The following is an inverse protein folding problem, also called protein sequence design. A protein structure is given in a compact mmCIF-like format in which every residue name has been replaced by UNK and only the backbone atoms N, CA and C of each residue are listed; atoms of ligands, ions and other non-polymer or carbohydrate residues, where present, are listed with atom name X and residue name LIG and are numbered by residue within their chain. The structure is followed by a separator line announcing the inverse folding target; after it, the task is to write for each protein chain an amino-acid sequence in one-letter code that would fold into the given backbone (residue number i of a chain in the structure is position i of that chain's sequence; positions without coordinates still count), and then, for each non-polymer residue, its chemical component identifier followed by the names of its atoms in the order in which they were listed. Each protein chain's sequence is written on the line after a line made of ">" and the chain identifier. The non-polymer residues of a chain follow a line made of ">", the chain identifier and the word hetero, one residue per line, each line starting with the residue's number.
data_IF_575307011305
#
_entry.id   IF_575307011305
#
_cell.length_a   1.000
_cell.length_b   1.000
_cell.length_c   1.000
_cell.angle_alpha   90.00
_cell.angle_beta   90.00
_cell.angle_gamma   90.00
#
_symmetry.space_group_name_H-M   'P 1'
#
loop_
_entity.id
_entity.type
_entity.pdbx_description
1 polymer ?
#
# COMPACT_ATOMS: atom_id res chain seq x y z
N UNK A 1 2.99 13.19 -61.44
CA UNK A 1 3.10 13.89 -60.57
C UNK A 1 3.54 12.74 -59.39
N UNK A 2 4.29 12.80 -58.86
CA UNK A 2 4.65 11.59 -58.09
C UNK A 2 4.20 12.29 -56.85
N UNK A 3 3.63 12.10 -55.33
CA UNK A 3 3.74 12.67 -54.16
C UNK A 3 3.97 11.60 -53.42
N UNK A 4 5.39 11.80 -52.72
CA UNK A 4 5.98 10.92 -51.21
C UNK A 4 5.25 11.61 -50.41
N UNK A 5 4.35 10.80 -49.77
CA UNK A 5 4.27 11.22 -48.22
C UNK A 5 5.23 10.46 -47.37
N UNK A 6 6.04 11.35 -46.60
CA UNK A 6 7.19 11.61 -45.52
C UNK A 6 6.33 10.84 -44.15
N UNK A 7 6.55 9.95 -44.28
CA UNK A 7 6.05 9.60 -42.48
C UNK A 7 6.50 9.88 -41.33
N UNK A 8 6.74 10.66 -40.69
CA UNK A 8 7.76 11.43 -39.57
C UNK A 8 7.26 10.43 -38.47
N UNK A 9 8.23 9.55 -38.20
CA UNK A 9 8.32 8.60 -36.76
C UNK A 9 8.00 9.86 -35.63
N UNK A 10 7.24 10.04 -34.67
CA UNK A 10 7.38 10.59 -33.82
C UNK A 10 8.45 9.29 -32.45
N UNK A 11 9.42 9.47 -32.39
CA UNK A 11 9.96 9.23 -31.55
C UNK A 11 9.50 9.62 -29.95
N UNK A 12 8.12 8.57 -29.35
CA UNK A 12 8.61 9.33 -27.58
C UNK A 12 9.83 8.81 -26.53
N UNK A 13 10.22 9.98 -26.85
CA UNK A 13 11.55 10.04 -25.98
C UNK A 13 10.89 10.05 -24.41
N UNK A 14 11.16 9.41 -23.87
CA UNK A 14 10.73 8.81 -22.01
C UNK A 14 12.20 9.88 -21.50
N UNK A 15 11.63 10.85 -21.02
CA UNK A 15 12.63 11.70 -20.52
C UNK A 15 12.97 11.12 -19.29
N UNK A 16 13.78 10.58 -19.06
CA UNK A 16 14.46 9.62 -18.09
C UNK A 16 14.98 10.87 -17.25
N UNK A 17 14.90 11.21 -16.15
CA UNK A 17 14.76 11.94 -14.97
C UNK A 17 15.77 11.29 -13.99
N UNK A 18 16.86 11.21 -14.71
CA UNK A 18 17.62 10.77 -13.19
C UNK A 18 18.09 10.96 -12.04
N UNK A 19 17.67 9.85 -11.33
CA UNK A 19 17.40 10.20 -9.68
C UNK A 19 18.58 11.29 -9.05
N UNK A 20 17.92 12.27 -8.82
CA UNK A 20 18.90 13.26 -8.12
C UNK A 20 19.62 12.93 -7.21
N UNK A 21 20.71 12.82 -6.27
CA UNK A 21 21.41 12.58 -5.61
C UNK A 21 20.34 13.04 -4.22
N UNK A 22 20.25 12.82 -3.05
CA UNK A 22 19.98 13.21 -2.01
C UNK A 22 20.60 14.12 -1.14
N UNK A 23 19.91 15.58 -1.01
CA UNK A 23 20.63 16.25 -0.08
C UNK A 23 20.41 15.59 1.21
N UNK A 24 21.40 15.05 1.70
CA UNK A 24 21.68 14.41 3.01
C UNK A 24 21.38 15.41 3.91
N UNK A 25 20.12 14.97 5.00
CA UNK A 25 19.46 15.99 6.12
C UNK A 25 20.61 16.23 6.69
N UNK A 26 21.06 17.44 6.62
CA UNK A 26 21.85 18.14 7.51
C UNK A 26 22.12 17.28 9.12
N UNK A 27 20.79 16.94 9.53
CA UNK A 27 20.58 16.51 11.09
C UNK A 27 21.78 15.93 11.50
N UNK A 28 22.25 16.08 12.36
CA UNK A 28 23.28 15.61 12.90
C UNK A 28 22.52 14.66 13.95
N UNK A 29 23.54 12.98 14.73
CA UNK A 29 23.29 12.23 15.13
C UNK A 29 22.23 13.15 16.66
N UNK A 30 23.07 13.78 16.62
CA UNK A 30 22.89 14.90 18.30
C UNK A 30 21.05 15.25 17.99
N UNK A 31 20.90 16.04 17.18
CA UNK A 31 20.10 16.67 16.91
C UNK A 31 18.95 15.70 16.55
N UNK A 32 18.82 14.78 16.07
CA UNK A 32 18.39 13.26 15.92
C UNK A 32 17.73 13.08 17.25
N UNK A 33 18.49 12.72 17.78
CA UNK A 33 18.35 12.62 19.33
C UNK A 33 17.31 13.14 20.15
N UNK A 34 17.50 14.30 20.23
CA UNK A 34 16.78 15.35 20.60
C UNK A 34 15.29 15.67 20.09
N UNK A 35 15.24 15.40 18.94
CA UNK A 35 13.90 15.34 18.21
C UNK A 35 13.18 14.26 18.27
N UNK A 36 14.15 12.55 18.24
CA UNK A 36 13.39 11.78 18.86
C UNK A 36 12.64 11.27 20.49
N UNK A 37 13.83 12.11 21.34
CA UNK A 37 13.16 12.45 22.53
C UNK A 37 12.01 12.76 22.88
N UNK A 38 11.53 13.50 22.36
CA UNK A 38 10.47 14.72 21.64
C UNK A 38 9.01 13.25 22.00
N UNK A 39 9.22 12.53 21.44
CA UNK A 39 7.86 11.02 21.06
C UNK A 39 8.23 10.29 22.50
N UNK A 40 9.04 10.29 23.59
CA UNK A 40 9.71 9.24 23.99
C UNK A 40 9.10 10.14 25.90
N UNK A 41 7.96 10.10 25.92
CA UNK A 41 7.10 10.54 27.04
C UNK A 41 6.87 9.93 28.18
N UNK A 42 6.62 10.53 29.22
CA UNK A 42 5.85 10.03 30.84
C UNK A 42 4.66 8.84 30.74
N UNK A 43 3.54 9.88 29.98
CA UNK A 43 2.70 8.82 29.45
C UNK A 43 2.67 7.56 27.56
N UNK A 44 3.87 7.47 27.18
CA UNK A 44 4.16 6.66 25.57
C UNK A 44 5.36 6.84 25.79
N UNK A 45 5.65 5.69 25.30
CA UNK A 45 6.90 5.60 24.46
C UNK A 45 7.23 4.59 23.41
N UNK A 46 8.07 3.86 22.90
CA UNK A 46 8.18 3.22 21.84
C UNK A 46 9.56 1.88 22.48
N UNK A 47 8.84 0.98 22.01
CA UNK A 47 9.63 -0.30 22.59
C UNK A 47 9.99 -1.62 21.40
N UNK A 48 11.01 -1.97 21.40
CA UNK A 48 11.17 -2.94 20.34
C UNK A 48 12.55 -4.29 21.42
N UNK A 49 12.01 -5.61 21.52
CA UNK A 49 13.10 -6.20 22.12
C UNK A 49 14.41 -6.09 21.22
N UNK A 50 15.23 -6.14 22.06
CA UNK A 50 16.70 -6.08 21.63
C UNK A 50 17.11 -5.15 20.91
N UNK A 51 16.59 -4.44 20.65
CA UNK A 51 17.06 -3.18 20.44
C UNK A 51 17.86 -1.68 20.92
N UNK A 52 18.18 -1.03 20.15
CA UNK A 52 19.17 0.30 21.05
C UNK A 52 18.77 1.46 20.69
N UNK A 53 18.90 2.44 22.08
CA UNK A 53 18.59 3.86 21.85
C UNK A 53 18.72 4.43 20.32
N UNK A 54 19.90 3.99 19.84
CA UNK A 54 20.62 4.12 18.46
C UNK A 54 19.68 3.93 17.38
N UNK A 55 18.86 2.51 17.65
CA UNK A 55 18.45 2.08 16.28
C UNK A 55 17.18 2.34 16.36
N UNK A 56 16.50 2.73 17.44
CA UNK A 56 15.62 4.32 17.98
C UNK A 56 15.30 5.49 17.01
N UNK A 57 16.38 6.12 17.50
CA UNK A 57 16.47 7.47 16.71
C UNK A 57 16.92 7.54 15.36
N UNK A 58 17.42 6.23 15.00
CA UNK A 58 17.65 5.98 13.24
C UNK A 58 16.35 5.83 12.59
N UNK A 59 15.65 4.72 13.56
CA UNK A 59 13.66 4.14 12.82
C UNK A 59 13.10 5.23 13.01
N UNK A 60 13.32 6.43 13.87
CA UNK A 60 12.57 7.72 14.16
C UNK A 60 12.80 8.66 13.34
N UNK A 61 14.43 8.67 12.56
CA UNK A 61 14.19 9.64 11.66
C UNK A 61 14.25 9.34 10.50
N UNK A 62 13.87 8.26 9.73
CA UNK A 62 13.77 7.27 8.87
C UNK A 62 12.16 7.20 8.13
N UNK A 63 11.89 7.15 9.41
CA UNK A 63 9.72 7.41 9.59
C UNK A 63 9.59 8.77 9.28
N UNK A 64 10.26 9.47 9.93
CA UNK A 64 10.41 11.22 10.16
C UNK A 64 10.06 11.74 8.65
N UNK A 65 11.11 10.80 7.82
CA UNK A 65 11.41 11.60 6.20
C UNK A 65 10.54 10.60 5.53
N UNK A 66 10.12 9.53 5.58
CA UNK A 66 8.62 8.80 4.88
C UNK A 66 7.22 9.70 5.44
N UNK A 67 7.42 10.43 6.71
CA UNK A 67 5.68 10.75 7.19
C UNK A 67 5.95 12.08 6.45
N UNK A 68 7.20 12.62 5.90
CA UNK A 68 7.14 14.28 4.92
C UNK A 68 7.07 13.88 3.55
N UNK A 69 7.11 12.57 3.21
CA UNK A 69 7.03 12.93 1.45
C UNK A 69 8.53 12.63 1.00
N UNK A 70 9.81 12.56 1.78
CA UNK A 70 10.85 12.87 1.18
C UNK A 70 11.65 11.61 0.81
N UNK A 71 11.29 10.34 1.50
CA UNK A 71 11.71 8.69 0.83
C UNK A 71 10.54 8.25 1.23
N UNK A 72 11.06 7.14 0.05
CA UNK A 72 9.69 5.71 0.20
C UNK A 72 10.45 5.27 1.81
N UNK A 73 9.58 4.47 1.88
CA UNK A 73 9.78 3.02 3.05
C UNK A 73 10.71 2.15 2.33
N UNK A 74 11.07 1.69 1.11
CA UNK A 74 12.28 1.14 0.79
C UNK A 74 13.26 2.27 0.86
N UNK A 75 13.48 3.35 1.35
CA UNK A 75 14.69 4.20 1.56
C UNK A 75 15.09 5.20 0.13
N UNK A 76 14.70 4.88 -0.75
CA UNK A 76 14.70 5.53 -1.87
C UNK A 76 14.06 6.83 -1.58
N UNK A 77 15.20 8.28 -2.35
CA UNK A 77 14.71 9.45 -2.11
C UNK A 77 13.24 9.73 -3.31
N UNK A 78 12.48 10.27 -3.09
CA UNK A 78 10.99 10.17 -3.55
C UNK A 78 11.46 11.70 -4.95
N UNK A 79 10.73 10.94 -6.48
CA UNK A 79 10.68 11.87 -7.14
C UNK A 79 9.47 12.93 -6.79
N UNK A 80 8.88 12.39 -6.08
CA UNK A 80 7.20 13.56 -5.23
C UNK A 80 7.48 15.13 -4.89
N UNK A 81 7.44 15.64 -5.97
CA UNK A 81 7.05 17.13 -5.84
C UNK A 81 6.21 17.26 -5.52
N UNK A 82 5.21 17.89 -4.12
CA UNK A 82 4.18 17.98 -4.20
C UNK A 82 3.19 19.55 -4.96
N UNK A 83 4.02 19.79 -5.78
CA UNK A 83 3.73 21.69 -6.03
C UNK A 83 4.04 20.77 -7.19
N UNK A 84 4.12 19.77 -8.17
CA UNK A 84 4.38 19.45 -9.54
C UNK A 84 2.66 18.15 -9.44
N UNK A 85 1.78 17.92 -8.32
CA UNK A 85 0.61 16.91 -8.31
C UNK A 85 -0.48 17.70 -8.41
N UNK A 86 -1.50 16.95 -8.88
CA UNK A 86 -2.61 17.45 -8.81
C UNK A 86 -3.52 17.20 -7.23
N UNK A 87 -3.79 17.94 -6.70
CA UNK A 87 -4.32 17.96 -5.11
C UNK A 87 -5.63 16.69 -5.11
N UNK A 88 -6.32 16.35 -6.38
CA UNK A 88 -6.88 15.28 -6.00
C UNK A 88 -6.43 13.60 -5.74
N UNK A 89 -5.03 13.55 -5.35
CA UNK A 89 -4.28 12.54 -5.64
C UNK A 89 -3.93 13.01 -3.84
N UNK A 90 -4.24 14.20 -3.37
CA UNK A 90 -3.71 14.43 -1.66
C UNK A 90 -5.03 14.73 -1.18
N UNK A 91 -5.49 13.89 -0.30
CA UNK A 91 -6.49 14.24 -0.33
C UNK A 91 -7.03 15.07 0.98
N UNK A 92 -5.11 16.00 1.57
CA UNK A 92 -5.09 17.13 2.00
C UNK A 92 -5.37 18.51 1.19
N UNK A 93 -5.30 17.74 0.03
CA UNK A 93 -5.81 19.73 -0.85
C UNK A 93 -6.91 19.38 -1.40
N UNK A 94 -7.64 17.94 -1.98
CA UNK A 94 -8.98 17.92 -1.74
C UNK A 94 -9.89 18.37 -0.75
N UNK A 95 -9.65 18.16 0.85
CA UNK A 95 -10.13 18.89 1.38
C UNK A 95 -10.07 20.27 2.12
N UNK A 96 -9.29 21.30 1.81
CA UNK A 96 -9.38 22.09 1.94
C UNK A 96 -9.64 23.34 0.98
N UNK A 97 -10.85 24.01 1.16
CA UNK A 97 -11.20 25.13 0.40
C UNK A 97 -10.74 26.33 0.70
N UNK A 98 -10.53 27.22 0.14
CA UNK A 98 -9.42 28.26 0.22
C UNK A 98 -9.62 29.07 1.06
N UNK A 99 -8.54 29.39 1.97
CA UNK A 99 -8.91 30.65 2.50
C UNK A 99 -7.27 30.57 3.29
N UNK A 100 -6.88 31.68 4.40
CA UNK A 100 -5.94 31.90 5.16
C UNK A 100 -6.27 31.18 6.42
N UNK A 101 -7.39 31.47 6.72
CA UNK A 101 -7.76 29.92 7.84
C UNK A 101 -7.65 28.64 7.61
N UNK A 102 -7.98 28.65 6.59
CA UNK A 102 -7.41 27.03 5.83
C UNK A 102 -6.33 26.22 5.70
N UNK A 103 -5.63 27.21 5.76
CA UNK A 103 -4.15 27.15 5.85
C UNK A 103 -3.23 26.83 7.06
N UNK A 104 -3.71 27.36 8.01
CA UNK A 104 -3.45 27.31 10.02
C UNK A 104 -4.29 25.48 9.83
N UNK A 105 -5.33 25.63 9.72
CA UNK A 105 -6.16 23.84 10.08
C UNK A 105 -5.54 23.21 9.26
N UNK A 106 -4.76 23.57 7.66
CA UNK A 106 -4.45 22.73 7.12
C UNK A 106 -2.80 22.01 7.30
N UNK A 107 -2.03 23.24 8.67
CA UNK A 107 -0.55 22.88 8.88
C UNK A 107 -0.76 22.22 10.04
N UNK A 108 -1.50 22.53 10.72
CA UNK A 108 -2.20 21.77 11.98
C UNK A 108 -2.73 20.16 12.05
N UNK A 109 -3.63 19.77 10.82
CA UNK A 109 -3.60 18.50 10.05
C UNK A 109 -2.87 17.78 9.85
N UNK A 110 -1.77 18.43 9.22
CA UNK A 110 -0.74 18.23 8.35
C UNK A 110 0.36 17.53 9.53
N UNK A 111 0.60 18.03 10.72
CA UNK A 111 1.30 18.27 11.84
C UNK A 111 0.70 16.60 12.24
N UNK A 112 -0.31 16.65 12.42
CA UNK A 112 -1.20 15.59 13.46
C UNK A 112 -0.97 14.29 12.42
N UNK A 113 -0.86 14.74 11.47
CA UNK A 113 -1.05 13.48 10.38
C UNK A 113 0.67 13.35 10.18
N UNK A 114 1.61 13.83 9.85
CA UNK A 114 3.13 13.52 10.12
C UNK A 114 3.21 12.63 11.25
N UNK A 115 2.71 13.22 12.44
CA UNK A 115 3.02 12.33 14.02
C UNK A 115 2.25 10.82 13.58
N UNK A 116 0.92 10.74 13.60
CA UNK A 116 0.60 9.92 12.79
C UNK A 116 1.02 8.42 12.17
N UNK A 117 1.62 9.31 10.97
CA UNK A 117 2.40 7.98 9.67
C UNK A 117 3.44 7.71 10.62
N UNK A 118 4.17 9.14 11.04
CA UNK A 118 5.26 8.27 11.81
C UNK A 118 5.46 7.37 12.69
N UNK A 119 4.30 7.42 13.76
CA UNK A 119 3.75 6.01 14.71
C UNK A 119 3.50 4.53 13.55
N UNK A 120 3.20 5.17 12.70
CA UNK A 120 2.69 3.89 11.97
C UNK A 120 3.63 3.42 11.62
N UNK A 121 4.62 3.95 10.97
CA UNK A 121 6.06 3.48 10.08
C UNK A 121 6.88 3.06 11.03
N UNK A 122 6.73 3.39 12.36
CA UNK A 122 7.86 2.65 13.77
C UNK A 122 6.83 1.28 13.92
N UNK A 123 5.96 1.36 14.39
CA UNK A 123 4.96 -0.12 14.40
C UNK A 123 5.13 -1.29 13.27
N UNK A 124 5.14 -0.40 12.34
CA UNK A 124 4.83 -1.23 10.93
C UNK A 124 6.58 -2.13 10.96
N UNK A 125 7.53 -1.35 11.67
CA UNK A 125 8.68 -1.38 12.03
C UNK A 125 9.32 -2.66 13.26
N UNK A 126 7.90 -2.83 13.52
CA UNK A 126 8.01 -3.66 14.93
C UNK A 126 8.00 -3.26 16.12
N UNK A 127 8.29 -1.61 15.86
CA UNK A 127 8.17 -1.17 17.65
C UNK A 127 7.11 -1.07 18.30
N UNK A 128 6.95 -1.23 19.35
CA UNK A 128 5.66 -1.29 20.48
C UNK A 128 5.08 -0.24 20.96
N UNK A 129 3.91 0.40 20.65
CA UNK A 129 3.98 1.46 21.24
C UNK A 129 3.64 1.14 23.04
N UNK A 130 3.93 1.73 23.80
CA UNK A 130 3.90 1.39 25.14
C UNK A 130 3.13 2.77 26.24
N UNK A 131 1.97 2.14 26.41
CA UNK A 131 1.24 3.40 27.45
C UNK A 131 1.74 2.78 29.07
N UNK A 132 2.62 3.53 29.55
CA UNK A 132 2.71 3.06 30.95
C UNK A 132 1.47 3.46 32.12
N UNK A 133 1.55 2.36 32.98
CA UNK A 133 0.72 2.65 34.28
C UNK A 133 0.48 4.01 34.84
N UNK A 134 -0.54 4.33 35.42
CA UNK A 134 -0.53 5.80 36.28
C UNK A 134 0.70 5.86 36.91
N UNK A 135 1.04 4.72 37.64
CA UNK A 135 2.29 4.85 38.76
C UNK A 135 3.64 4.94 38.25
N UNK A 136 3.84 4.47 36.60
CA UNK A 136 4.95 4.70 35.63
C UNK A 136 5.13 6.04 35.57
N UNK A 137 3.83 6.40 34.67
CA UNK A 137 3.76 7.70 34.72
C UNK A 137 4.00 8.72 35.08
N UNK A 138 3.34 8.66 36.31
CA UNK A 138 3.25 9.76 37.58
C UNK A 138 5.40 9.38 38.15
N UNK A 139 6.21 8.58 38.34
CA UNK A 139 7.60 8.28 38.28
C UNK A 139 8.27 8.82 37.13
N UNK A 140 8.08 8.55 35.89
CA UNK A 140 8.45 9.60 34.38
C UNK A 140 8.31 10.78 34.84
N UNK A 141 7.29 11.19 35.17
CA UNK A 141 7.29 12.39 35.21
C UNK A 141 7.57 13.39 35.67
N UNK A 142 8.13 13.03 37.14
CA UNK A 142 8.73 13.29 37.78
C UNK A 142 10.28 13.48 38.23
N UNK A 143 10.83 13.20 36.89
CA UNK A 143 12.38 12.93 36.45
C UNK A 143 12.34 14.12 35.78
N UNK A 144 13.80 15.11 36.55
CA UNK A 144 14.43 15.59 35.41
C UNK A 144 14.27 15.59 34.04
N UNK A 145 15.50 16.43 33.29
CA UNK A 145 14.97 15.50 31.45
C UNK A 145 16.43 14.65 31.47
N UNK A 146 17.65 14.82 32.20
CA UNK A 146 18.69 13.94 32.92
C UNK A 146 18.08 12.29 32.61
N UNK A 147 17.46 12.21 33.77
CA UNK A 147 17.05 11.45 34.56
C UNK A 147 15.94 10.31 33.43
N UNK A 148 15.37 11.36 32.96
CA UNK A 148 14.19 10.92 32.03
C UNK A 148 15.03 10.03 31.08
N UNK A 149 16.12 11.03 30.28
CA UNK A 149 17.00 10.45 29.30
C UNK A 149 17.52 9.09 29.65
N UNK A 150 18.15 9.00 30.25
CA UNK A 150 19.00 7.48 31.56
C UNK A 150 17.81 6.86 31.13
N UNK A 151 17.00 7.02 32.06
CA UNK A 151 15.75 5.71 32.08
C UNK A 151 15.22 5.35 30.59
N UNK A 152 14.85 6.36 29.66
CA UNK A 152 14.57 5.72 27.85
C UNK A 152 15.59 5.06 27.66
N UNK A 153 16.53 5.62 27.62
CA UNK A 153 18.33 4.75 27.20
C UNK A 153 18.12 3.27 27.94
N UNK A 154 17.83 3.06 28.69
CA UNK A 154 17.65 1.81 29.74
C UNK A 154 16.70 0.72 29.22
N UNK A 155 15.62 1.72 29.09
CA UNK A 155 13.91 0.17 28.89
C UNK A 155 13.99 0.49 27.04
N UNK A 156 14.31 1.31 26.39
CA UNK A 156 14.56 0.78 24.66
C UNK A 156 15.20 0.40 24.55
N UNK A 157 14.42 -1.34 24.22
CA UNK A 157 14.75 -2.22 24.32
C UNK A 157 14.55 -3.62 24.64
N UNK A 158 14.24 -3.29 25.84
CA UNK A 158 13.93 -4.24 26.83
C UNK A 158 12.68 -5.26 26.53
N UNK A 159 13.25 -6.32 26.88
CA UNK A 159 12.36 -7.29 26.39
C UNK A 159 10.84 -7.72 27.39
N UNK A 160 11.19 -6.91 28.53
CA UNK A 160 9.54 -6.75 29.39
C UNK A 160 9.68 -5.21 29.34
N UNK A 161 8.21 -5.00 29.31
CA UNK A 161 7.96 -3.64 29.78
C UNK A 161 6.80 -2.90 30.59
N UNK A 162 6.45 -2.28 31.61
CA UNK A 162 5.22 -2.23 32.46
C UNK A 162 4.44 -1.29 31.59
N UNK A 163 3.22 -1.44 31.21
CA UNK A 163 1.94 -0.68 30.47
C UNK A 163 1.40 -1.34 29.80
N UNK A 164 -0.19 -0.89 28.80
CA UNK A 164 -0.53 -1.95 27.87
C UNK A 164 0.24 -1.25 26.69
N UNK A 165 0.43 -2.62 25.73
CA UNK A 165 1.18 -2.83 24.80
C UNK A 165 0.54 -2.92 23.89
N UNK A 166 0.30 -1.28 22.45
CA UNK A 166 0.10 -1.90 20.78
C UNK A 166 1.07 -2.27 20.56
N UNK A 167 0.48 -3.27 19.47
CA UNK A 167 1.46 -3.52 18.43
C UNK A 167 0.56 -3.66 16.77
N UNK A 168 1.61 -3.67 16.11
CA UNK A 168 1.25 -3.34 14.95
C UNK A 168 1.63 -4.81 14.40
N UNK A 169 1.02 -5.97 14.07
CA UNK A 169 1.98 -7.13 13.77
C UNK A 169 1.35 -8.62 12.61
N UNK A 170 -0.12 -7.95 12.22
CA UNK A 170 -0.89 -8.32 11.31
C UNK A 170 -1.16 -7.30 10.41
N UNK A 171 -0.94 -7.46 9.10
CA UNK A 171 -1.13 -6.60 7.72
C UNK A 171 -1.92 -7.67 7.02
N UNK A 172 -2.53 -8.62 7.54
CA UNK A 172 -3.78 -9.29 6.45
C UNK A 172 -5.19 -8.44 6.47
N UNK A 173 -5.76 -8.33 5.18
CA UNK A 173 -7.14 -7.50 5.05
C UNK A 173 -7.80 -8.91 6.27
N UNK A 174 -8.63 -7.60 6.92
CA UNK A 174 -8.97 -9.11 8.20
C UNK A 174 -9.85 -10.28 7.27
N UNK A 175 -9.05 -11.45 8.84
CA UNK A 175 -9.02 -12.65 8.19
C UNK A 175 -9.88 -13.09 9.62
N UNK A 176 -10.60 -14.79 9.51
CA UNK A 176 -11.62 -14.91 9.97
C UNK A 176 -12.91 -13.94 10.10
N UNK A 177 -13.90 -13.74 9.28
CA UNK A 177 -14.91 -13.43 8.99
C UNK A 177 -15.34 -14.29 8.04
N UNK A 178 -16.66 -14.89 8.79
CA UNK A 178 -17.77 -15.53 8.11
C UNK A 178 -17.78 -14.78 6.87
N UNK A 179 -17.16 -14.63 6.06
CA UNK A 179 -17.13 -14.62 4.59
C UNK A 179 -17.60 -15.52 3.88
N UNK A 180 -18.67 -15.65 3.56
CA UNK A 180 -19.06 -17.22 3.08
C UNK A 180 -18.42 -17.26 1.60
N UNK A 181 -16.63 -16.79 1.43
CA UNK A 181 -15.78 -17.57 0.24
C UNK A 181 -16.42 -18.67 -0.35
N UNK A 182 -16.49 -19.80 0.74
CA UNK A 182 -17.50 -20.85 0.49
C UNK A 182 -18.85 -20.50 -0.01
N UNK A 183 -18.88 -21.71 -1.34
CA UNK A 183 -20.16 -21.89 -2.25
C UNK A 183 -19.60 -21.22 -3.49
N UNK A 184 -20.61 -21.22 -4.33
CA UNK A 184 -20.93 -20.36 -5.66
C UNK A 184 -21.88 -18.90 -5.30
N UNK A 185 -21.80 -17.76 -6.13
CA UNK A 185 -22.28 -16.88 -5.48
C UNK A 185 -23.70 -17.18 -5.87
N UNK A 186 -24.88 -16.32 -4.59
CA UNK A 186 -26.17 -16.02 -5.09
C UNK A 186 -26.24 -15.31 -6.01
N UNK A 187 -27.51 -15.95 -7.23
CA UNK A 187 -27.85 -15.36 -8.16
C UNK A 187 -27.29 -14.97 -9.39
N UNK A 188 -27.54 -14.60 -10.39
CA UNK A 188 -26.88 -14.16 -11.67
C UNK A 188 -26.21 -12.79 -11.50
N UNK A 189 -24.98 -13.32 -12.41
CA UNK A 189 -23.92 -12.14 -12.74
C UNK A 189 -24.37 -10.83 -13.13
N UNK A 190 -23.36 -9.80 -12.89
CA UNK A 190 -23.71 -8.35 -13.58
C UNK A 190 -22.63 -8.15 -14.28
N UNK A 191 -22.80 -7.33 -15.39
CA UNK A 191 -21.40 -6.85 -15.51
C UNK A 191 -21.16 -5.40 -16.11
N UNK A 192 -20.25 -4.69 -15.97
CA UNK A 192 -20.01 -3.07 -15.74
C UNK A 192 -18.23 -3.06 -16.64
N UNK A 193 -18.29 -1.88 -17.36
CA UNK A 193 -17.48 -2.00 -18.10
C UNK A 193 -16.54 -0.04 -17.63
N UNK A 194 -16.35 -0.14 -16.46
CA UNK A 194 -16.37 0.94 -15.84
C UNK A 194 -17.66 1.69 -15.75
N UNK A 195 -18.23 1.42 -16.17
CA UNK A 195 -20.27 2.13 -16.25
C UNK A 195 -21.08 0.95 -16.50
N UNK A 196 -22.26 1.19 -16.41
CA UNK A 196 -22.85 0.63 -16.92
C UNK A 196 -23.34 0.34 -18.34
N UNK A 197 -23.04 -0.70 -18.80
CA UNK A 197 -22.97 -0.24 -20.22
C UNK A 197 -24.22 -1.80 -20.48
N UNK A 198 -24.79 -1.61 -22.26
CA UNK A 198 -25.39 -2.89 -22.54
C UNK A 198 -24.71 -4.00 -22.60
N UNK A 199 -24.79 -5.09 -22.28
CA UNK A 199 -23.81 -6.06 -23.06
C UNK A 199 -23.03 -6.35 -24.31
N UNK A 200 -24.02 -5.80 -25.66
CA UNK A 200 -23.25 -6.01 -26.59
C UNK A 200 -22.36 -5.04 -26.73
N UNK A 201 -22.05 -3.85 -26.28
CA UNK A 201 -21.25 -2.89 -26.05
C UNK A 201 -19.59 -3.78 -26.75
N UNK A 202 -19.00 -2.98 -27.83
CA UNK A 202 -17.59 -3.77 -27.60
C UNK A 202 -16.61 -2.75 -26.42
N UNK A 203 -16.00 -4.06 -26.18
CA UNK A 203 -14.90 -3.67 -25.75
C UNK A 203 -13.43 -3.84 -26.45
N UNK A 204 -13.28 -2.84 -27.06
CA UNK A 204 -11.89 -2.37 -27.18
C UNK A 204 -10.75 -1.97 -26.58
N UNK A 205 -9.79 -2.89 -27.04
CA UNK A 205 -8.51 -1.90 -26.05
C UNK A 205 -7.25 -1.86 -27.30
N UNK A 206 -7.16 -0.52 -27.04
CA UNK A 206 -6.50 0.67 -27.85
C UNK A 206 -4.94 -0.46 -27.77
N UNK A 207 -4.17 -0.24 -28.78
CA UNK A 207 -2.45 -0.32 -28.52
C UNK A 207 -1.92 0.49 -27.11
N UNK A 208 -1.49 -0.23 -26.13
CA UNK A 208 -0.99 -0.33 -25.10
C UNK A 208 -1.99 0.19 -24.18
N UNK A 209 -2.87 -0.04 -24.27
CA UNK A 209 -4.21 -1.00 -23.12
C UNK A 209 -4.25 -2.12 -22.78
N UNK A 210 -4.52 -2.74 -21.74
CA UNK A 210 -5.11 -3.83 -20.84
C UNK A 210 -6.35 -3.49 -20.20
N UNK A 211 -6.94 -4.26 -19.17
CA UNK A 211 -7.96 -4.40 -18.46
C UNK A 211 -7.72 -4.83 -17.44
N UNK A 212 -8.66 -4.33 -16.17
CA UNK A 212 -8.60 -4.75 -15.11
C UNK A 212 -9.70 -5.74 -14.60
N UNK A 213 -9.81 -6.72 -14.28
CA UNK A 213 -11.28 -7.26 -13.76
C UNK A 213 -11.09 -7.48 -12.06
N UNK A 214 -11.89 -6.50 -11.63
CA UNK A 214 -11.99 -6.56 -10.05
C UNK A 214 -14.06 -7.43 -9.82
N UNK A 215 -14.16 -8.12 -8.89
CA UNK A 215 -15.66 -9.04 -9.02
C UNK A 215 -15.62 -8.00 -7.35
N UNK A 216 -16.65 -8.33 -7.22
CA UNK A 216 -17.83 -7.69 -5.53
C UNK A 216 -18.62 -8.88 -5.87
N UNK A 217 -18.67 -9.31 -4.16
CA UNK A 217 -18.88 -10.68 -3.82
C UNK A 217 -20.05 -10.34 -2.72
N UNK A 218 -21.15 -10.88 -2.72
CA UNK A 218 -22.21 -10.39 -1.16
C UNK A 218 -23.50 -11.61 -0.99
N UNK A 219 -22.40 -12.93 -0.82
CA UNK A 219 -22.87 -13.93 -0.31
C UNK A 219 -23.60 -14.08 1.27
N UNK A 220 -23.21 -13.07 1.79
CA UNK A 220 -23.72 -13.46 3.26
C UNK A 220 -24.72 -11.77 3.77
N UNK A 221 -25.08 -12.08 5.34
CA UNK A 221 -25.89 -11.14 5.65
C UNK A 221 -25.00 -9.98 5.67
N UNK A 222 -24.36 -10.41 6.26
CA UNK A 222 -22.80 -9.31 6.34
C UNK A 222 -22.81 -8.25 5.30
N UNK A 223 -22.33 -8.72 4.17
CA UNK A 223 -22.21 -8.45 2.83
C UNK A 223 -23.14 -7.94 1.70
N UNK A 224 -24.64 -8.21 1.88
CA UNK A 224 -25.66 -8.16 1.27
C UNK A 224 -25.84 -6.38 1.26
N UNK A 225 -25.90 -5.98 0.32
CA UNK A 225 -26.09 -4.32 0.15
C UNK A 225 -25.41 -3.56 0.01
N UNK A 226 -24.15 -3.88 0.47
CA UNK A 226 -22.65 -3.43 0.83
C UNK A 226 -22.20 -2.99 -0.49
N UNK A 227 -21.46 -1.65 -0.61
CA UNK A 227 -20.32 -1.37 -1.62
C UNK A 227 -18.91 -1.26 -1.74
N UNK A 228 -18.37 -1.11 -2.17
CA UNK A 228 -16.77 -1.33 -2.04
C UNK A 228 -15.79 -0.56 -2.96
N UNK A 229 -14.78 -0.18 -3.18
CA UNK A 229 -13.90 0.18 -3.53
C UNK A 229 -12.51 -0.22 -3.36
N UNK A 230 -11.65 -0.06 -4.48
CA UNK A 230 -9.96 -0.53 -4.52
C UNK A 230 -9.30 0.73 -5.49
N UNK A 231 -8.55 1.11 -4.92
CA UNK A 231 -7.52 2.36 -5.74
C UNK A 231 -6.11 1.34 -6.29
N UNK A 232 -6.08 1.64 -7.89
CA UNK A 232 -4.56 0.63 -8.36
C UNK A 232 -4.15 2.28 -8.49
N UNK A 233 -2.83 2.18 -8.15
CA UNK A 233 -1.58 3.45 -8.81
C UNK A 233 -0.46 2.70 -9.60
N UNK A 234 -0.72 3.16 -10.96
CA UNK A 234 0.77 3.16 -11.28
C UNK A 234 2.14 3.24 -10.98
N UNK A 235 2.59 1.68 -10.92
CA UNK A 235 3.72 1.47 -9.96
C UNK A 235 4.87 1.44 -11.30
N UNK A 236 6.09 2.17 -10.42
CA UNK A 236 7.53 2.07 -11.41
C UNK A 236 8.32 0.83 -10.37
N UNK A 237 8.55 0.01 -11.15
CA UNK A 237 9.40 -1.17 -10.71
C UNK A 237 10.44 -0.91 -10.61
N UNK A 238 11.15 -0.16 -11.68
CA UNK A 238 12.25 0.00 -11.85
C UNK A 238 12.68 1.39 -10.72
N UNK A 239 12.29 1.94 -10.64
CA UNK A 239 12.49 2.87 -9.51
C UNK A 239 11.96 2.64 -8.15
N UNK A 240 11.09 1.81 -7.83
CA UNK A 240 10.60 1.51 -6.22
C UNK A 240 9.67 2.64 -5.87
N UNK A 241 8.77 3.09 -6.59
CA UNK A 241 8.25 4.15 -6.68
C UNK A 241 6.69 3.98 -7.46
N UNK A 242 5.91 5.54 -7.73
CA UNK A 242 4.47 5.07 -8.63
C UNK A 242 5.01 6.23 -9.74
N UNK A 243 4.60 5.53 -10.76
CA UNK A 243 4.34 6.72 -11.73
C UNK A 243 3.96 7.78 -11.74
N UNK A 244 4.31 9.09 -11.31
CA UNK A 244 3.52 10.21 -11.11
C UNK A 244 2.67 11.28 -12.16
N UNK A 245 1.44 11.37 -11.70
CA UNK A 245 0.85 12.31 -13.07
C UNK A 245 1.46 13.49 -13.27
N UNK A 246 1.82 13.95 -14.02
CA UNK A 246 2.99 15.23 -14.66
C UNK A 246 1.14 16.35 -14.83
N UNK A 247 0.87 17.96 -14.06
CA UNK A 247 0.09 18.88 -14.27
C UNK A 247 -0.02 18.57 -15.36
N UNK A 248 0.54 18.78 -16.54
CA UNK A 248 -0.36 18.68 -17.83
C UNK A 248 -0.29 17.85 -18.79
N UNK A 249 -0.22 16.54 -18.09
CA UNK A 249 -0.31 15.33 -18.87
C UNK A 249 -1.15 15.55 -19.61
N UNK A 250 -2.71 15.29 -19.97
CA UNK A 250 -3.59 15.78 -21.20
C UNK A 250 -3.37 16.21 -22.30
N UNK A 251 -2.50 17.23 -21.95
CA UNK A 251 -2.37 18.63 -22.97
C UNK A 251 -0.84 17.98 -24.03
N UNK A 252 -0.11 17.21 -23.17
CA UNK A 252 1.15 16.63 -23.95
C UNK A 252 0.93 15.18 -24.82
N UNK A 253 -0.40 15.06 -24.71
CA UNK A 253 -1.16 13.60 -25.34
C UNK A 253 -0.82 12.48 -24.65
N UNK A 254 -0.64 13.15 -23.03
CA UNK A 254 -0.41 11.76 -22.62
C UNK A 254 -1.74 11.30 -21.79
N UNK A 255 -1.98 9.30 -22.22
CA UNK A 255 -3.00 8.91 -22.21
C UNK A 255 -2.68 7.74 -20.70
N UNK A 256 -1.66 7.66 -20.32
CA UNK A 256 -1.26 7.19 -19.11
C UNK A 256 -2.40 6.75 -18.48
N UNK A 257 -2.37 5.84 -17.44
CA UNK A 257 -3.55 5.56 -16.67
C UNK A 257 -2.73 5.63 -15.06
N UNK A 258 -2.78 6.60 -14.50
CA UNK A 258 -1.49 6.73 -13.30
C UNK A 258 -2.42 6.19 -11.91
N UNK A 259 -3.54 6.07 -11.65
CA UNK A 259 -4.32 5.62 -11.09
C UNK A 259 -5.83 6.18 -10.86
N UNK A 260 -6.75 4.49 -10.83
CA UNK A 260 -7.90 4.49 -11.10
C UNK A 260 -8.62 4.02 -9.48
N UNK A 261 -9.75 4.11 -9.80
CA UNK A 261 -10.82 3.57 -8.14
C UNK A 261 -12.09 2.52 -9.06
N UNK A 262 -11.79 1.00 -9.01
CA UNK A 262 -12.82 0.83 -9.41
C UNK A 262 -14.04 0.35 -7.98
N UNK A 263 -14.82 0.74 -8.25
CA UNK A 263 -16.09 0.64 -7.28
C UNK A 263 -17.26 0.42 -7.81
N UNK A 264 -17.73 -0.89 -6.98
CA UNK A 264 -19.41 -1.27 -7.02
C UNK A 264 -19.95 -0.17 -7.66
N UNK A 265 -20.86 -0.45 -8.46
CA UNK A 265 -22.04 0.19 -9.32
C UNK A 265 -23.40 0.04 -8.98
N UNK A 266 -23.65 -2.03 -8.33
CA UNK A 266 -24.25 -2.44 -8.56
C UNK A 266 -24.37 -3.14 -6.71
N UNK A 267 -24.96 -2.54 -5.76
CA UNK A 267 -24.93 -3.37 -4.51
C UNK A 267 -25.74 -3.98 -4.37
N UNK A 268 -26.89 -4.47 -5.34
CA UNK A 268 -28.11 -5.26 -5.12
C UNK A 268 -27.66 -6.60 -5.80
N UNK A 269 -26.66 -6.46 -6.55
CA UNK A 269 -26.04 -7.86 -7.49
C UNK A 269 -25.10 -9.00 -6.34
N UNK A 270 -25.47 -9.87 -6.42
CA UNK A 270 -24.61 -10.94 -5.15
C UNK A 270 -23.11 -11.18 -5.85
N UNK A 271 -23.51 -10.99 -6.68
CA UNK A 271 -21.78 -11.29 -8.14
C UNK A 271 -21.78 -9.96 -9.00
N UNK A 272 -20.94 -9.04 -8.80
CA UNK A 272 -20.77 -8.28 -10.09
C UNK A 272 -19.31 -7.83 -10.11
N UNK A 273 -19.20 -8.34 -11.46
CA UNK A 273 -18.16 -7.85 -12.42
C UNK A 273 -17.77 -6.37 -13.01
N UNK A 274 -16.75 -6.15 -12.29
CA UNK A 274 -16.21 -4.00 -12.79
C UNK A 274 -14.65 -4.89 -13.77
N UNK A 275 -14.69 -4.43 -14.91
CA UNK A 275 -13.90 -4.70 -15.91
C UNK A 275 -13.08 -2.82 -16.24
N UNK A 276 -12.00 -2.15 -16.41
CA UNK A 276 -11.71 -0.91 -16.07
C UNK A 276 -10.84 -1.27 -17.25
N UNK A 277 -10.51 -0.31 -18.09
CA UNK A 277 -9.33 0.04 -18.63
C UNK A 277 -8.60 0.53 -18.48
N UNK A 278 -7.06 0.26 -18.70
CA UNK A 278 -5.83 0.88 -18.16
C UNK A 278 -4.93 0.98 -18.93
N UNK A 279 -3.62 1.62 -19.36
CA UNK A 279 -2.76 1.78 -19.93
C UNK A 279 -1.59 0.18 -19.29
N UNK A 280 -1.07 -0.41 -19.98
CA UNK A 280 -0.34 -1.86 -20.02
C UNK A 280 0.72 -1.48 -19.42
N UNK A 281 0.94 -2.48 -18.11
CA UNK A 281 2.27 -2.29 -17.27
C UNK A 281 2.14 -2.70 -15.80
N UNK A 282 2.97 -2.16 -14.84
CA UNK A 282 2.68 -2.41 -13.08
C UNK A 282 1.67 -1.76 -12.70
N UNK A 283 0.83 -2.39 -11.44
CA UNK A 283 0.40 -1.26 -10.84
C UNK A 283 0.37 -1.89 -9.34
N UNK A 284 -0.23 -1.15 -8.11
CA UNK A 284 -0.59 -1.54 -6.85
C UNK A 284 -1.40 -1.08 -5.98
N UNK A 285 -2.04 -1.94 -5.25
CA UNK A 285 -3.33 -1.80 -4.75
C UNK A 285 -3.38 -0.89 -3.80
N UNK A 286 -3.35 0.61 -3.86
CA UNK A 286 -2.92 1.59 -3.09
C UNK A 286 -3.79 1.82 -2.01
N UNK A 287 -5.43 1.29 -1.79
CA UNK A 287 -6.15 1.50 -0.62
C UNK A 287 -7.59 0.96 -1.31
N UNK A 288 -7.98 0.51 -0.35
CA UNK A 288 -9.18 0.16 -0.29
C UNK A 288 -10.30 0.82 0.57
N UNK A 289 -11.76 1.08 0.19
CA UNK A 289 -13.11 1.21 1.06
C UNK A 289 -14.17 0.90 0.95
N UNK A 290 -15.07 0.72 1.98
CA UNK A 290 -16.24 0.66 1.83
C UNK A 290 -17.54 1.14 1.99
N UNK A 291 -18.64 1.43 1.36
CA UNK A 291 -20.07 2.12 1.38
C UNK A 291 -19.29 3.06 0.62
N UNK A 292 -19.41 4.60 0.87
CA UNK A 292 -19.55 5.97 0.39
C UNK A 292 -17.97 6.49 0.75
N UNK A 293 -17.47 5.79 1.69
CA UNK A 293 -16.31 6.34 2.55
C UNK A 293 -14.93 6.56 1.65
N UNK A 294 -14.66 7.85 1.58
CA UNK A 294 -13.11 7.83 1.02
C UNK A 294 -12.14 7.25 1.61
N UNK A 295 -11.23 6.72 1.24
CA UNK A 295 -10.14 5.45 1.79
C UNK A 295 -9.09 7.10 2.21
N UNK A 296 -8.97 6.37 3.59
CA UNK A 296 -7.72 7.18 4.19
C UNK A 296 -6.57 6.69 4.39
N UNK A 297 -6.81 4.87 4.11
CA UNK A 297 -5.55 4.27 4.38
C UNK A 297 -4.71 4.48 2.34
N UNK A 298 -3.56 4.22 3.18
CA UNK A 298 -2.50 4.07 2.12
C UNK A 298 -1.23 2.89 2.05
N UNK A 299 -1.07 1.82 1.71
CA UNK A 299 -1.05 0.62 1.48
C UNK A 299 0.94 1.01 1.10
N UNK A 300 1.33 1.68 1.09
CA UNK A 300 2.57 1.93 0.88
C UNK A 300 4.04 1.26 1.22
N UNK A 301 3.53 0.59 2.49
CA UNK A 301 4.65 0.31 3.33
C UNK A 301 5.29 -1.84 2.98
N UNK A 302 4.12 -1.53 1.72
CA UNK A 302 4.27 -2.77 1.66
C UNK A 302 3.06 -3.62 0.23
N UNK A 303 2.29 -2.65 -0.51
CA UNK A 303 1.39 -3.18 -1.34
C UNK A 303 1.35 -4.32 -1.93
N UNK A 304 0.55 -5.24 -2.23
CA UNK A 304 0.00 -5.93 -3.52
C UNK A 304 0.39 -5.87 -4.73
N UNK A 305 1.62 -5.75 -5.22
CA UNK A 305 1.53 -5.30 -6.88
C UNK A 305 1.17 -6.52 -7.95
N UNK A 306 0.95 -6.08 -8.91
CA UNK A 306 0.12 -7.04 -10.56
C UNK A 306 0.64 -5.86 -11.76
N UNK A 307 0.71 -6.75 -12.52
CA UNK A 307 0.51 -6.07 -13.92
C UNK A 307 -0.47 -6.25 -14.90
N UNK A 308 -0.44 -5.23 -15.82
CA UNK A 308 -1.66 -5.36 -16.76
C UNK A 308 -0.48 -5.78 -18.11
N UNK A 309 -1.22 -6.44 -18.98
CA UNK A 309 -0.67 -6.96 -19.84
C UNK A 309 -1.90 -5.86 -21.31
N UNK A 310 -0.98 -6.00 -22.09
CA UNK A 310 -1.68 -4.98 -23.87
C UNK A 310 -2.47 -6.42 -24.61
N UNK A 311 -3.84 -5.80 -24.40
CA UNK A 311 -4.80 -6.21 -25.37
C UNK A 311 -5.60 -7.24 -24.51
N UNK A 312 -5.12 -7.70 -22.55
CA UNK A 312 -5.52 -8.60 -22.13
C UNK A 312 -6.78 -8.04 -20.82
N UNK A 313 -7.22 -8.55 -20.11
CA UNK A 313 -8.33 -8.82 -18.98
C UNK A 313 -7.19 -9.25 -18.10
N UNK A 314 -6.90 -8.30 -16.73
CA UNK A 314 -6.33 -9.50 -15.64
C UNK A 314 -7.12 -9.24 -14.56
N UNK A 315 -7.47 -10.51 -14.48
CA UNK A 315 -8.38 -10.72 -13.22
C UNK A 315 -7.97 -10.42 -11.87
N UNK A 316 -8.09 -9.72 -10.85
CA UNK A 316 -7.09 -8.83 -10.15
C UNK A 316 -7.97 -10.29 -8.56
N UNK A 317 -9.31 -9.61 -8.29
CA UNK A 317 -9.61 -10.11 -7.21
C UNK A 317 -10.99 -10.23 -6.92
N UNK A 318 -11.26 -11.24 -5.78
CA UNK A 318 -13.02 -10.77 -5.54
C UNK A 318 -12.69 -10.05 -3.93
N UNK A 319 -13.75 -9.37 -4.41
CA UNK A 319 -13.70 -8.10 -3.01
C UNK A 319 -15.30 -8.27 -2.03
N UNK A 320 -14.86 -8.61 -1.02
CA UNK A 320 -16.52 -8.74 -0.32
C UNK A 320 -16.53 -7.71 0.76
N UNK A 321 -17.26 -6.75 0.36
CA UNK A 321 -17.59 -5.53 1.64
C UNK A 321 -18.31 -5.70 2.59
N UNK A 322 -17.90 -5.73 3.98
CA UNK A 322 -19.28 -5.66 4.56
C UNK A 322 -18.92 -4.32 6.42
N UNK A 323 -20.18 -4.50 6.57
CA UNK A 323 -20.23 -3.28 7.93
C UNK A 323 -20.91 -3.88 8.82
N UNK A 324 -20.28 -3.55 9.97
CA UNK A 324 -20.61 -4.34 11.08
C UNK A 324 -21.05 -5.56 11.43
N UNK A 325 -20.15 -6.45 10.49
CA UNK A 325 -20.33 -7.46 10.71
C UNK A 325 -19.66 -8.77 11.78
N UNK A 326 -19.74 -9.07 12.42
CA UNK A 326 -19.96 -10.06 13.63
C UNK A 326 -18.74 -11.13 13.45
N UNK A 327 -17.64 -10.70 13.96
CA UNK A 327 -16.10 -11.89 13.74
C UNK A 327 -16.88 -12.98 14.99
N UNK A 328 -16.16 -14.16 15.34
CA UNK A 328 -15.81 -15.09 16.09
C UNK A 328 -15.86 -14.49 16.97
N UNK A 329 -15.49 -13.60 18.02
CA UNK A 329 -15.33 -13.15 19.02
C UNK A 329 -16.17 -12.15 19.50
N UNK A 330 -17.44 -11.79 19.16
CA UNK A 330 -18.29 -10.58 19.09
C UNK A 330 -18.26 -9.48 19.14
N UNK A 331 -17.02 -8.99 18.75
CA UNK A 331 -16.39 -7.75 17.67
C UNK A 331 -16.92 -7.23 16.47
N UNK A 332 -17.82 -6.21 16.37
CA UNK A 332 -18.16 -5.89 14.74
C UNK A 332 -17.15 -5.07 14.18
N UNK A 333 -16.96 -5.85 13.35
CA UNK A 333 -15.74 -5.53 12.37
C UNK A 333 -16.61 -4.73 10.59
N UNK A 334 -15.50 -3.52 10.20
CA UNK A 334 -16.14 -2.99 9.24
C UNK A 334 -15.10 -2.95 8.06
N UNK A 335 -15.18 -3.36 6.45
CA UNK A 335 -13.57 -3.20 5.90
C UNK A 335 -14.13 -4.57 4.80
N UNK A 336 -13.18 -4.63 3.79
CA UNK A 336 -12.38 -5.71 2.60
C UNK A 336 -12.28 -6.57 3.23
N UNK A 337 -13.08 -8.03 2.52
CA UNK A 337 -12.58 -9.31 2.55
C UNK A 337 -11.70 -9.61 1.13
N UNK A 338 -10.59 -9.99 0.55
CA UNK A 338 -10.21 -10.12 -0.16
C UNK A 338 -10.04 -11.61 -0.58
N UNK A 339 -10.40 -11.88 -1.85
CA UNK A 339 -10.35 -13.72 -2.19
C UNK A 339 -10.33 -13.70 -3.49
N UNK A 340 -9.86 -15.05 -4.01
CA UNK A 340 -9.45 -15.18 -5.53
C UNK A 340 -10.52 -16.48 -6.31
N UNK A 341 -11.01 -16.22 -6.94
CA UNK A 341 -11.94 -18.01 -7.44
C UNK A 341 -11.77 -17.16 -9.51
N UNK A 342 -10.68 -17.84 -9.84
CA UNK A 342 -10.67 -17.06 -11.27
C UNK A 342 -11.69 -18.00 -12.03
N UNK A 343 -11.63 -19.08 -11.68
CA UNK A 343 -12.59 -19.89 -12.52
C UNK A 343 -13.77 -19.90 -12.32
N UNK A 344 -14.67 -19.46 -11.70
CA UNK A 344 -16.05 -18.71 -10.98
C UNK A 344 -16.19 -17.45 -12.12
N UNK A 345 -15.13 -16.37 -12.00
CA UNK A 345 -14.85 -15.02 -12.79
C UNK A 345 -14.95 -15.22 -13.99
N UNK A 346 -14.03 -16.33 -14.30
CA UNK A 346 -13.83 -16.65 -15.90
C UNK A 346 -14.80 -17.51 -16.36
N UNK A 347 -16.31 -18.33 -16.00
CA UNK A 347 -17.05 -18.74 -15.77
C UNK A 347 -18.31 -17.98 -16.30
N UNK A 348 -18.31 -17.12 -15.69
CA UNK A 348 -19.32 -15.66 -15.30
C UNK A 348 -19.16 -14.99 -16.59
N UNK A 349 -17.30 -14.21 -17.16
CA UNK A 349 -17.27 -13.44 -18.13
C UNK A 349 -17.56 -14.41 -19.03
N UNK A 350 -17.28 -15.75 -19.33
CA UNK A 350 -17.68 -16.33 -20.70
C UNK A 350 -19.16 -16.43 -20.67
N UNK A 351 -20.13 -16.41 -19.61
CA UNK A 351 -21.13 -16.56 -20.08
C UNK A 351 -21.87 -14.96 -20.38
N UNK A 352 -21.44 -13.76 -19.83
CA UNK A 352 -22.11 -12.82 -20.23
C UNK A 352 -21.11 -12.40 -21.80
N UNK A 353 -19.91 -12.24 -21.45
CA UNK A 353 -19.41 -11.96 -22.78
C UNK A 353 -18.31 -13.39 -23.38
N UNK A 354 -18.79 -13.76 -24.04
CA UNK A 354 -17.66 -14.86 -24.54
C UNK A 354 -16.62 -14.02 -25.65
N UNK A 355 -16.47 -12.90 -26.00
CA UNK A 355 -15.57 -12.11 -26.92
C UNK A 355 -14.95 -11.80 -25.87
N UNK A 356 -14.68 -11.85 -24.73
CA UNK A 356 -13.73 -11.11 -23.93
C UNK A 356 -13.03 -12.33 -23.15
N UNK A 357 -13.93 -13.41 -22.97
CA UNK A 357 -13.32 -14.72 -22.45
C UNK A 357 -12.01 -14.89 -22.67
N UNK A 358 -11.73 -14.90 -23.85
CA UNK A 358 -10.25 -15.17 -24.33
C UNK A 358 -9.18 -14.25 -24.26
N UNK A 359 -9.13 -13.27 -23.76
CA UNK A 359 -8.57 -12.64 -23.35
C UNK A 359 -8.44 -12.48 -22.07
N UNK A 360 -9.04 -12.89 -20.90
CA UNK A 360 -8.98 -13.20 -19.55
C UNK A 360 -7.45 -14.13 -19.12
N UNK A 361 -7.21 -13.26 -18.45
CA UNK A 361 -5.90 -13.87 -17.54
C UNK A 361 -5.68 -13.86 -16.29
N UNK A 362 -5.13 -14.97 -15.67
CA UNK A 362 -5.21 -14.80 -14.41
C UNK A 362 -4.02 -13.58 -13.31
N UNK A 363 -4.35 -12.80 -12.44
CA UNK A 363 -3.29 -12.27 -12.26
C UNK A 363 -1.99 -12.70 -11.51
N UNK A 364 -0.51 -12.70 -11.60
CA UNK A 364 0.61 -12.82 -10.15
C UNK A 364 -0.01 -11.59 -9.71
N UNK A 365 0.34 -11.74 -8.58
CA UNK A 365 0.20 -11.01 -7.01
C UNK A 365 1.61 -11.25 -6.42
N UNK A 366 2.35 -9.99 -6.12
CA UNK A 366 3.19 -10.45 -4.93
C UNK A 366 3.22 -9.28 -4.09
N UNK A 367 3.30 -9.56 -2.96
CA UNK A 367 3.56 -8.41 -1.85
C UNK A 367 4.81 -7.53 -1.67
N UNK A 368 4.84 -6.52 -0.90
CA UNK A 368 6.03 -5.73 -0.45
C UNK A 368 6.53 -4.74 -1.51
N UNK A 369 5.60 -4.25 -2.28
CA UNK A 369 5.66 -3.31 -3.37
C UNK A 369 6.13 -2.04 -2.21
N UNK A 370 6.71 -1.14 -1.98
CA UNK A 370 6.85 0.39 -1.52
C UNK A 370 7.13 1.09 -2.63
N UNK A 371 6.57 2.41 -1.44
CA UNK A 371 6.98 3.48 -2.32
C UNK A 371 6.38 5.11 -1.93
N UNK A 372 5.91 6.27 -2.31
CA UNK A 372 5.93 7.63 -1.64
C UNK A 372 4.65 7.61 -1.38
N UNK A 373 4.53 7.13 0.06
CA UNK A 373 3.24 7.83 0.93
C UNK A 373 2.67 8.73 0.67
N UNK A 374 1.52 8.67 0.28
CA UNK A 374 0.20 10.11 -0.07
C UNK A 374 -1.14 9.63 0.58
N UNK A 375 -1.21 10.09 1.51
CA UNK A 375 -2.41 10.19 2.71
C UNK A 375 -2.39 10.31 3.98
N UNK A 376 -3.71 10.09 4.63
CA UNK A 376 -3.85 10.63 6.03
C UNK A 376 -3.22 9.23 6.73
N UNK A 377 -3.48 8.16 6.47
CA UNK A 377 -3.04 7.05 7.35
C UNK A 377 -1.80 6.07 6.43
N UNK A 378 -0.42 6.01 6.72
CA UNK A 378 0.07 5.13 5.62
C UNK A 378 0.24 3.71 6.62
N UNK A 379 -0.11 3.07 5.70
CA UNK A 379 -0.40 1.15 6.24
C UNK A 379 0.38 0.67 5.41
N UNK A 380 0.41 -0.80 5.80
CA UNK A 380 0.60 -2.00 4.76
C UNK A 380 -0.22 -2.68 4.53
N UNK A 381 -0.46 -3.58 3.89
CA UNK A 381 -1.54 -4.72 3.00
C UNK A 381 -0.87 -5.70 2.60
N UNK A 382 -0.65 -6.57 3.22
CA UNK A 382 -0.22 -8.14 2.62
C UNK A 382 -1.20 -8.86 2.15
N UNK A 383 -1.44 -9.11 0.45
CA UNK A 383 -2.31 -10.04 -0.17
C UNK A 383 -2.25 -11.19 0.22
N UNK A 384 -3.22 -12.06 0.89
CA UNK A 384 -3.52 -13.65 1.56
C UNK A 384 -2.64 -14.00 0.52
N UNK A 385 -2.84 -14.55 -0.80
CA UNK A 385 -2.90 -15.18 -1.55
C UNK A 385 -1.62 -14.82 -2.47
N UNK A 386 -0.94 -13.81 -1.81
CA UNK A 386 0.45 -13.62 -2.95
C UNK A 386 1.87 -14.53 -2.86
N UNK A 387 2.37 -14.67 -4.14
CA UNK A 387 3.35 -15.13 -3.82
C UNK A 387 4.49 -14.30 -3.40
N UNK A 388 5.03 -14.46 -2.07
CA UNK A 388 6.08 -13.92 -1.66
C UNK A 388 7.25 -14.00 -2.00
N UNK A 389 8.28 -12.86 -2.42
CA UNK A 389 9.29 -12.57 -3.44
C UNK A 389 10.35 -12.69 -2.20
N UNK A 390 10.05 -12.54 -0.94
CA UNK A 390 10.93 -12.76 0.22
C UNK A 390 11.62 -13.96 0.62
N UNK A 391 11.01 -15.32 -0.02
CA UNK A 391 11.59 -16.27 -0.11
C UNK A 391 12.95 -16.79 -0.31
N UNK A 392 13.20 -16.58 -1.72
CA UNK A 392 14.23 -16.59 -3.06
C UNK A 392 15.78 -16.02 -2.47
N UNK A 393 15.82 -14.80 -1.54
CA UNK A 393 16.89 -14.29 -1.38
C UNK A 393 17.73 -14.54 -0.20
N UNK A 394 16.95 -15.69 0.63
CA UNK A 394 17.34 -15.86 1.85
C UNK A 394 18.54 -17.45 1.54
N UNK A 395 17.29 -18.30 0.79
CA UNK A 395 18.00 -19.34 -0.26
C UNK A 395 19.19 -19.43 -1.34
N UNK A 396 19.80 -18.47 -1.81
CA UNK A 396 20.67 -18.65 -2.60
C UNK A 396 21.78 -17.60 -1.54
N UNK A 397 21.97 -16.96 -0.27
CA UNK A 397 22.99 -17.05 0.55
C UNK A 397 23.50 -18.19 1.29
N UNK A 398 22.76 -18.97 1.33
CA UNK A 398 22.91 -20.41 2.61
C UNK A 398 23.52 -21.51 1.71
N UNK A 399 23.16 -21.31 0.54
CA UNK A 399 23.49 -22.67 -0.70
C UNK A 399 25.01 -22.18 -0.69
N UNK A 400 25.53 -20.83 -0.83
CA UNK A 400 27.09 -20.64 -1.12
C UNK A 400 28.59 -20.78 -0.24
N UNK A 401 27.80 -21.51 1.52
CA UNK A 401 28.46 -21.71 2.36
C UNK A 401 28.95 -22.91 2.94
N UNK A 402 27.99 -24.03 1.87
CA UNK A 402 28.26 -25.10 2.28
C UNK A 402 29.49 -26.11 1.41
N UNK A 403 29.89 -25.89 0.40
CA UNK A 403 30.71 -26.89 -0.62
C UNK A 403 32.43 -25.97 -0.38
N UNK A 404 32.81 -25.72 1.13
CA UNK A 404 34.27 -25.43 1.18
C UNK A 404 34.90 -26.41 2.37
N UNK A 405 34.48 -27.06 2.97
CA UNK A 405 35.33 -27.79 4.42
C UNK A 405 35.14 -29.52 3.99
N UNK A 406 35.79 -30.23 3.13
CA UNK A 406 36.07 -31.48 3.43
C UNK A 406 37.27 -31.83 2.29
N UNK A 407 38.73 -31.27 2.57
CA UNK A 407 39.85 -32.63 2.48
C UNK A 407 41.02 -32.32 3.13
N UNK A 408 41.69 -32.79 3.82
CA UNK A 408 43.16 -33.20 3.83
C UNK A 408 43.49 -33.55 5.32
N UNK A 409 43.06 -34.94 5.65
CA UNK A 409 44.03 -35.64 6.89
C UNK A 409 44.89 -36.33 5.84
N UNK A 410 46.16 -36.22 5.36
CA UNK A 410 46.87 -37.64 5.97
C UNK A 410 48.06 -37.30 5.60
N UNK A 411 49.11 -37.87 6.39
CA UNK A 411 50.60 -37.70 5.97
C UNK A 411 52.09 -37.25 6.70
N UNK A 412 52.41 -38.01 7.88
CA UNK A 412 54.00 -38.12 7.60
C UNK A 412 54.80 -37.23 8.70
N UNK A 413 54.85 -37.83 9.86
CA UNK A 413 56.20 -38.40 10.36
C UNK A 413 57.21 -36.86 10.71
N UNK A 414 57.14 -37.13 11.98
CA UNK A 414 58.22 -36.27 12.81
C UNK A 414 58.48 -36.56 14.57
#
# INVERSE_FOLDING_TARGET
>A
MKFYVLGALLAASSYTVAAQPVEATDDTPEEIAEDAARDLKDNRFYNKPGATRAQYDSDWQECRLIARGSRTPAGTTTLYNPALYNPAISPLAGAVGGGLGAAIGAAIVEGQQRRANRRNCLMIRGWRLVEPTTAMSAKIAAMTDGQRNAYFDSIVGADTVEGEITTLDTFLPVSGLPASMAGPPAGKPTLFLGKKVPLDDPLELEPGEGAVMVVFRRNDEGSAGRSGSIELRRYDAENGDLHFQPKKWKKMGDFTTYWTNVASKDRKAPYEIQIVRLTAGDYVIGSHAVGKAVSVDTFCFGAPKFSIEEGKITYLTDLVPFIGAKQHDSEKVTGMAFARDYEQASTALSTLRPDLAGKLVDASIANGATYSCAGPNMTRMDYPLAQNEAEEIIGESVASSVDGAEHSESDLAG
#
